data_IF_400673999534
#
_entry.id   IF_400673999534
#
_cell.length_a   1.000
_cell.length_b   1.000
_cell.length_c   1.000
_cell.angle_alpha   90.00
_cell.angle_beta   90.00
_cell.angle_gamma   90.00
#
_symmetry.space_group_name_H-M   'P 1'
#
loop_
_entity.id
_entity.type
_entity.pdbx_description
1 polymer ?
#
# COMPACT_ATOMS: atom_id res chain seq x y z
N UNK A 1 -16.94 -14.98 0.15
CA UNK A 1 -16.05 -15.42 -0.68
C UNK A 1 -15.15 -16.64 -0.73
N UNK A 2 -14.64 -18.42 -0.72
CA UNK A 2 -13.98 -19.25 -0.27
C UNK A 2 -12.88 -19.75 -0.89
N UNK A 3 -11.78 -19.23 -0.42
CA UNK A 3 -10.77 -20.25 -1.13
C UNK A 3 -10.18 -21.38 -0.73
N UNK A 4 -9.30 -21.99 -1.06
CA UNK A 4 -9.13 -23.47 -0.37
C UNK A 4 -7.45 -23.17 -1.18
N UNK A 5 -6.09 -23.09 0.18
CA UNK A 5 -5.07 -23.11 -0.70
C UNK A 5 -4.42 -24.20 -0.35
N UNK A 6 -3.39 -24.73 -1.23
CA UNK A 6 -2.59 -25.53 -1.03
C UNK A 6 -1.03 -25.35 -1.10
N UNK A 7 -0.29 -26.13 -0.26
CA UNK A 7 0.81 -25.84 0.00
C UNK A 7 2.38 -25.89 -0.86
N UNK A 8 1.85 -25.91 -2.17
CA UNK A 8 2.17 -26.36 -2.93
C UNK A 8 2.07 -25.04 -3.92
N UNK A 9 1.43 -23.96 -3.69
CA UNK A 9 1.51 -22.46 -4.13
C UNK A 9 0.62 -22.31 -5.33
N UNK A 10 -0.81 -23.52 -5.44
CA UNK A 10 -1.80 -23.90 -5.89
C UNK A 10 -2.86 -23.28 -4.96
N UNK A 11 -4.30 -22.60 -5.84
CA UNK A 11 -5.22 -22.19 -4.85
C UNK A 11 -6.79 -22.82 -5.88
N UNK A 12 -7.43 -22.69 -5.70
CA UNK A 12 -8.81 -22.41 -6.05
C UNK A 12 -9.68 -21.82 -5.06
N UNK A 13 -10.90 -21.16 -6.08
CA UNK A 13 -11.98 -20.04 -5.90
C UNK A 13 -13.03 -20.30 -6.28
N UNK A 14 -14.08 -19.87 -5.15
CA UNK A 14 -15.34 -19.96 -5.49
C UNK A 14 -15.91 -18.93 -6.13
N UNK A 15 -16.66 -19.13 -7.13
CA UNK A 15 -17.53 -17.92 -8.05
C UNK A 15 -18.42 -18.57 -8.64
N UNK A 16 -19.26 -17.80 -8.88
CA UNK A 16 -20.90 -17.74 -9.76
C UNK A 16 -20.89 -17.65 -10.60
N UNK A 17 -21.01 -18.66 -11.55
CA UNK A 17 -21.30 -18.68 -13.12
C UNK A 17 -22.34 -17.97 -13.53
N UNK A 18 -22.64 -17.40 -14.83
CA UNK A 18 -23.71 -16.86 -15.36
C UNK A 18 -25.24 -17.09 -15.15
N UNK A 19 -24.95 -18.42 -14.99
CA UNK A 19 -26.38 -19.50 -15.11
C UNK A 19 -26.25 -20.05 -13.62
N UNK A 20 -26.03 -19.13 -12.49
CA UNK A 20 -26.12 -19.22 -11.06
C UNK A 20 -25.45 -20.88 -10.25
N UNK A 21 -24.80 -21.32 -11.31
CA UNK A 21 -23.92 -22.66 -10.68
C UNK A 21 -22.75 -21.75 -9.83
N UNK A 22 -22.43 -23.19 -9.20
CA UNK A 22 -21.70 -23.19 -8.19
C UNK A 22 -20.49 -23.33 -8.96
N UNK A 23 -19.06 -22.77 -9.09
CA UNK A 23 -17.83 -23.61 -9.36
C UNK A 23 -16.60 -23.43 -8.86
N UNK A 24 -15.75 -24.01 -8.69
CA UNK A 24 -14.71 -23.79 -8.31
C UNK A 24 -13.24 -23.67 -9.40
N UNK A 25 -12.93 -22.55 -9.48
CA UNK A 25 -11.55 -22.19 -10.53
C UNK A 25 -10.41 -22.46 -9.80
N UNK A 26 -9.11 -23.10 -10.47
CA UNK A 26 -7.94 -23.05 -10.70
C UNK A 26 -7.27 -21.93 -10.37
N UNK A 27 -6.22 -21.42 -9.77
CA UNK A 27 -5.22 -20.13 -10.01
C UNK A 27 -4.05 -20.74 -8.96
N UNK A 28 -3.37 -19.87 -8.54
CA UNK A 28 -1.87 -19.50 -7.63
C UNK A 28 -2.06 -18.89 -6.59
N UNK A 29 -1.29 -18.90 -5.65
CA UNK A 29 -1.22 -17.90 -4.50
C UNK A 29 0.38 -17.92 -4.05
N UNK A 30 1.00 -16.96 -3.15
CA UNK A 30 2.42 -16.97 -3.06
C UNK A 30 2.41 -15.49 -1.94
N UNK A 31 3.06 -15.99 -0.64
CA UNK A 31 3.51 -14.63 -0.01
C UNK A 31 4.75 -13.44 -0.21
N UNK A 32 4.16 -12.49 -0.27
CA UNK A 32 4.93 -11.80 -0.62
C UNK A 32 6.65 -11.87 0.21
N UNK A 33 7.49 -11.89 -0.40
CA UNK A 33 8.98 -12.36 0.54
C UNK A 33 9.75 -11.43 1.28
N UNK A 34 9.15 -10.02 1.07
CA UNK A 34 9.65 -8.59 1.69
C UNK A 34 8.62 -8.44 2.79
N UNK A 35 7.83 -8.67 2.87
CA UNK A 35 6.12 -8.34 4.07
C UNK A 35 5.78 -9.09 4.99
N UNK A 36 6.11 -10.74 4.63
CA UNK A 36 5.55 -11.81 5.02
C UNK A 36 4.30 -11.93 5.21
N UNK A 37 3.04 -10.81 5.30
CA UNK A 37 2.13 -10.55 5.48
C UNK A 37 0.66 -10.37 4.48
N UNK A 38 1.48 -10.28 3.64
CA UNK A 38 0.96 -10.11 2.60
C UNK A 38 0.78 -11.23 1.11
N UNK A 39 -0.49 -11.83 1.03
CA UNK A 39 -0.71 -12.72 -0.22
C UNK A 39 -1.37 -12.21 -1.26
N UNK A 40 -0.24 -12.65 -2.57
CA UNK A 40 -0.44 -12.56 -3.81
C UNK A 40 -1.82 -13.43 -4.62
N UNK A 41 -2.64 -13.56 -4.64
CA UNK A 41 -3.04 -14.77 -5.35
C UNK A 41 -4.21 -14.04 -6.49
N UNK A 42 -3.23 -15.19 -8.03
CA UNK A 42 -3.58 -14.81 -9.09
C UNK A 42 -5.01 -15.95 -9.67
N UNK A 43 -5.69 -14.83 -10.06
CA UNK A 43 -7.20 -15.06 -10.72
C UNK A 43 -6.72 -14.92 -12.25
N UNK A 44 -8.19 -14.10 -12.59
CA UNK A 44 -8.18 -13.31 -13.86
C UNK A 44 -7.24 -12.11 -14.01
N UNK A 45 -7.08 -11.40 -12.61
CA UNK A 45 -6.16 -10.71 -12.30
C UNK A 45 -5.42 -11.11 -11.14
N UNK A 46 -4.24 -10.28 -10.84
CA UNK A 46 -3.72 -10.81 -9.41
C UNK A 46 -4.42 -9.84 -8.32
N UNK A 47 -5.06 -10.39 -7.63
CA UNK A 47 -5.78 -9.60 -6.11
C UNK A 47 -4.36 -9.63 -5.17
N UNK A 48 -4.19 -8.77 -4.46
CA UNK A 48 -3.32 -9.05 -3.02
C UNK A 48 -3.99 -8.77 -1.71
N UNK A 49 -3.58 -9.70 -0.91
CA UNK A 49 -4.13 -9.29 0.25
C UNK A 49 -3.47 -9.00 1.80
N UNK A 50 -3.89 -8.35 2.84
CA UNK A 50 -3.11 -8.36 3.82
C UNK A 50 -3.67 -9.48 4.86
N UNK A 51 -2.95 -10.35 5.33
CA UNK A 51 -3.16 -11.20 6.74
C UNK A 51 -3.43 -10.17 7.45
N UNK A 52 -4.20 -9.97 8.00
CA UNK A 52 -4.46 -9.61 9.40
C UNK A 52 -4.67 -10.32 10.48
N UNK A 53 -4.70 -11.57 11.01
CA UNK A 53 -4.90 -12.63 11.55
C UNK A 53 -5.03 -14.19 10.59
N UNK A 54 -3.92 -14.80 11.30
CA UNK A 54 -3.94 -16.11 11.27
C UNK A 54 -3.87 -16.76 12.12
N UNK A 55 -3.98 -17.85 12.84
CA UNK A 55 -4.69 -18.87 13.41
C UNK A 55 -4.69 -19.92 12.65
N UNK A 56 -4.94 -21.25 13.26
CA UNK A 56 -5.24 -22.91 12.92
C UNK A 56 -7.15 -22.84 12.66
N UNK A 57 -7.65 -21.94 12.88
CA UNK A 57 -8.83 -21.67 12.61
C UNK A 57 -9.33 -20.56 11.77
N UNK A 58 -8.93 -19.71 11.95
CA UNK A 58 -9.05 -18.23 10.76
C UNK A 58 -7.95 -17.78 10.26
N UNK A 59 -8.60 -17.43 9.34
CA UNK A 59 -7.56 -16.39 8.26
C UNK A 59 -8.28 -15.33 7.91
N UNK A 60 -7.65 -14.14 8.49
CA UNK A 60 -8.03 -12.76 8.16
C UNK A 60 -7.64 -12.35 7.30
N UNK A 61 -7.99 -11.60 6.29
CA UNK A 61 -7.20 -11.08 5.18
C UNK A 61 -8.12 -9.68 4.49
N UNK A 62 -7.49 -8.68 4.28
CA UNK A 62 -7.69 -7.50 3.83
C UNK A 62 -7.63 -6.85 2.71
N UNK A 63 -8.48 -6.95 1.56
CA UNK A 63 -7.87 -6.37 0.46
C UNK A 63 -6.38 -5.54 0.49
N UNK A 64 -5.73 -5.46 -0.16
CA UNK A 64 -4.38 -4.31 -0.17
C UNK A 64 -4.67 -4.03 -1.36
N UNK A 65 -5.06 -2.66 -1.65
CA UNK A 65 -5.31 -2.05 -3.04
C UNK A 65 -3.80 -1.19 -3.14
N UNK A 66 -3.40 -1.44 -4.22
CA UNK A 66 -2.61 -1.13 -4.67
C UNK A 66 -2.08 0.22 -4.36
N UNK A 67 -1.19 0.65 -3.44
CA UNK A 67 -0.73 2.35 -3.80
C UNK A 67 0.25 2.11 -4.52
N UNK A 68 0.45 3.52 -5.47
CA UNK A 68 1.68 3.74 -6.08
C UNK A 68 1.62 4.82 -5.79
N UNK A 69 2.92 5.31 -5.88
CA UNK A 69 3.13 6.62 -5.70
C UNK A 69 2.36 8.29 -6.08
N UNK A 70 2.39 9.20 -5.59
CA UNK A 70 1.60 10.09 -5.86
C UNK A 70 2.30 11.06 -6.74
N UNK A 71 2.09 11.69 -7.40
CA UNK A 71 2.66 12.96 -8.73
C UNK A 71 3.45 13.83 -8.18
N UNK A 72 3.48 14.52 -7.22
CA UNK A 72 4.45 15.19 -6.48
C UNK A 72 3.90 15.66 -5.08
N UNK A 73 5.20 15.66 -4.25
CA UNK A 73 5.38 16.72 -3.03
C UNK A 73 5.21 17.83 -3.24
N UNK A 74 4.80 18.33 -2.60
CA UNK A 74 4.47 20.20 -2.19
C UNK A 74 4.99 20.91 -1.63
N UNK A 75 4.27 20.37 -0.11
CA UNK A 75 4.94 20.80 1.29
C UNK A 75 5.26 19.23 2.11
N UNK A 76 5.69 19.76 3.39
CA UNK A 76 6.05 18.78 4.33
C UNK A 76 6.28 19.36 5.41
N UNK A 77 5.71 19.11 6.51
CA UNK A 77 5.65 19.52 7.81
C UNK A 77 5.89 18.08 8.88
N UNK A 78 6.90 18.58 9.13
CA UNK A 78 7.53 18.13 10.67
C UNK A 78 7.34 18.64 12.10
N UNK A 79 6.67 17.92 13.32
CA UNK A 79 7.06 17.57 14.58
C UNK A 79 7.93 16.83 15.56
N UNK A 80 8.08 16.65 16.89
CA UNK A 80 7.97 15.55 17.20
C UNK A 80 7.76 14.25 17.18
N UNK A 81 6.23 14.20 16.63
CA UNK A 81 5.66 12.79 16.59
C UNK A 81 5.34 12.37 15.06
N UNK A 82 5.08 13.36 14.32
CA UNK A 82 4.48 12.95 13.29
C UNK A 82 5.11 13.84 12.31
N UNK A 83 5.19 13.20 11.03
CA UNK A 83 5.61 13.41 9.35
C UNK A 83 4.86 13.79 9.02
N UNK A 84 4.40 15.00 8.50
CA UNK A 84 3.20 15.39 7.18
C UNK A 84 3.65 15.39 6.20
N UNK A 85 2.92 15.78 4.85
CA UNK A 85 3.53 15.37 2.86
C UNK A 85 1.97 15.67 2.42
N UNK A 86 2.15 17.19 1.83
CA UNK A 86 1.15 17.04 1.41
C UNK A 86 1.51 17.49 -0.21
N UNK A 87 0.44 17.24 -0.80
CA UNK A 87 1.00 16.95 -2.71
C UNK A 87 -0.26 16.86 -3.65
N UNK A 88 -0.27 16.53 -4.92
CA UNK A 88 -1.54 16.72 -5.90
C UNK A 88 -1.03 15.04 -6.81
N UNK A 89 -2.25 14.77 -7.47
CA UNK A 89 -2.21 13.69 -8.12
C UNK A 89 -3.14 14.21 -9.06
N UNK A 90 -2.83 13.12 -10.85
CA UNK A 90 -3.26 13.63 -11.83
C UNK A 90 -4.81 13.43 -12.18
N UNK A 91 -5.62 12.65 -11.27
CA UNK A 91 -7.05 12.74 -11.80
C UNK A 91 -7.60 12.64 -10.30
N UNK A 92 -8.86 12.92 -10.21
CA UNK A 92 -10.30 12.91 -9.00
C UNK A 92 -9.73 11.43 -8.67
N UNK A 93 -10.78 10.94 -7.27
CA UNK A 93 -11.16 9.70 -6.53
C UNK A 93 -9.35 8.75 -5.93
N UNK A 94 -8.34 9.79 -5.87
CA UNK A 94 -7.51 8.72 -4.99
C UNK A 94 -8.08 8.60 -3.80
N UNK A 95 -7.49 7.71 -2.98
CA UNK A 95 -7.29 7.32 -1.47
C UNK A 95 -6.72 6.91 -0.69
N UNK A 96 -6.64 6.73 0.57
CA UNK A 96 -5.56 6.12 1.61
C UNK A 96 -4.27 6.51 1.44
N UNK A 97 -3.64 8.05 1.51
CA UNK A 97 -2.28 8.33 0.91
C UNK A 97 -1.44 8.32 2.54
N UNK A 98 -0.17 7.73 1.87
CA UNK A 98 0.40 6.87 3.10
C UNK A 98 1.62 7.51 2.87
N UNK A 99 2.53 7.70 3.84
CA UNK A 99 4.23 7.43 3.51
C UNK A 99 4.66 6.18 4.14
N UNK A 100 4.76 5.47 3.49
CA UNK A 100 5.93 4.31 3.80
C UNK A 100 7.49 4.29 3.61
N UNK A 101 8.08 4.39 4.86
CA UNK A 101 9.29 4.30 4.82
C UNK A 101 9.98 3.17 4.06
N UNK A 102 11.00 3.54 3.64
CA UNK A 102 12.05 2.65 3.09
C UNK A 102 13.13 2.19 4.05
N UNK A 103 13.88 1.28 3.65
CA UNK A 103 14.85 0.85 4.12
C UNK A 103 16.05 1.70 4.29
N UNK A 104 16.55 1.67 5.43
CA UNK A 104 17.61 2.55 5.95
C UNK A 104 18.64 2.86 5.01
N UNK A 105 18.77 3.98 4.52
CA UNK A 105 20.15 4.63 3.12
C UNK A 105 20.77 4.68 4.53
N UNK A 106 22.12 4.21 3.86
CA UNK A 106 23.35 4.43 4.60
C UNK A 106 23.76 6.24 4.62
N UNK A 107 23.52 6.53 5.85
CA UNK A 107 23.19 8.14 5.73
C UNK A 107 22.48 8.79 6.86
N UNK A 108 22.31 8.66 7.86
CA UNK A 108 21.28 8.49 9.20
C UNK A 108 20.01 9.50 8.45
N UNK A 109 19.69 9.22 7.39
CA UNK A 109 17.94 10.01 7.12
C UNK A 109 17.24 8.75 6.66
N UNK A 110 15.94 9.77 7.13
CA UNK A 110 14.62 8.79 7.46
C UNK A 110 13.87 8.94 5.51
N UNK A 111 13.78 8.02 4.99
CA UNK A 111 13.34 8.27 3.66
C UNK A 111 12.13 7.67 3.32
N UNK A 112 10.73 8.30 2.79
CA UNK A 112 9.58 7.59 2.96
C UNK A 112 9.06 7.98 1.25
N UNK A 113 8.61 6.68 0.97
CA UNK A 113 7.43 6.81 -0.43
C UNK A 113 6.33 7.25 -0.01
N UNK A 114 5.35 8.65 -0.48
CA UNK A 114 4.30 9.18 -0.66
C UNK A 114 3.65 8.32 -1.52
N UNK A 115 2.78 7.70 -1.26
CA UNK A 115 1.73 6.41 -1.65
C UNK A 115 0.54 7.01 -1.99
N UNK A 116 -0.35 6.34 -2.45
CA UNK A 116 -2.19 6.62 -2.22
C UNK A 116 -2.58 5.39 -3.52
N UNK A 117 -3.74 5.22 -3.07
CA UNK A 117 -4.48 4.28 -3.88
C UNK A 117 -5.26 5.09 -4.69
N UNK A 118 -4.76 4.62 -6.36
CA UNK A 118 -5.30 4.99 -7.36
C UNK A 118 -7.16 4.79 -7.56
N UNK A 119 -7.91 5.57 -7.88
CA UNK A 119 -9.37 5.69 -8.56
C UNK A 119 -9.63 4.22 -9.39
N UNK A 120 -10.64 4.01 -8.98
CA UNK A 120 -10.96 2.56 -9.52
C UNK A 120 -11.63 3.04 -11.27
N UNK A 121 -11.56 2.59 -12.20
CA UNK A 121 -12.34 2.81 -13.34
C UNK A 121 -11.86 4.08 -13.98
N UNK A 122 -12.77 4.98 -14.81
CA UNK A 122 -12.72 6.19 -15.42
C UNK A 122 -13.34 6.98 -14.70
N UNK A 123 -12.25 7.99 -14.17
CA UNK A 123 -12.46 9.00 -13.30
C UNK A 123 -11.98 10.57 -14.15
N UNK A 124 -12.79 11.27 -13.90
CA UNK A 124 -11.96 12.86 -14.25
C UNK A 124 -10.75 13.60 -14.47
N UNK A 125 -9.96 14.06 -15.20
CA UNK A 125 -8.64 14.18 -15.53
C UNK A 125 -8.74 15.82 -14.52
N UNK A 126 -8.36 15.43 -13.31
CA UNK A 126 -8.24 16.89 -12.91
C UNK A 126 -7.19 16.76 -11.39
N UNK A 127 -6.24 18.03 -11.43
CA UNK A 127 -5.28 17.96 -10.52
C UNK A 127 -5.83 18.09 -9.25
N UNK A 128 -5.71 17.10 -8.06
CA UNK A 128 -6.59 16.93 -7.09
C UNK A 128 -5.59 17.01 -5.78
N UNK A 129 -6.01 17.74 -4.56
CA UNK A 129 -4.43 17.77 -3.63
C UNK A 129 -4.64 16.66 -3.25
N UNK A 130 -3.55 16.04 -2.20
CA UNK A 130 -4.15 14.90 -0.99
C UNK A 130 -2.79 14.74 0.08
N UNK A 131 -3.16 14.43 0.69
CA UNK A 131 -2.30 14.42 2.19
C UNK A 131 -1.67 13.23 3.08
N UNK A 132 -1.28 12.94 3.68
CA UNK A 132 -0.56 11.89 4.18
C UNK A 132 0.12 12.44 5.89
N UNK A 133 0.09 11.49 6.42
CA UNK A 133 0.67 11.82 7.68
C UNK A 133 1.24 10.10 8.26
N UNK A 134 2.60 10.50 9.21
CA UNK A 134 3.37 9.29 9.33
C UNK A 134 3.76 9.51 10.80
N UNK A 135 3.56 8.75 11.65
CA UNK A 135 3.99 8.76 13.66
C UNK A 135 5.15 8.51 13.55
N UNK A 136 6.01 9.06 14.25
CA UNK A 136 7.21 8.62 14.08
C UNK A 136 7.53 7.81 15.31
N UNK A 137 8.21 6.65 15.01
CA UNK A 137 8.92 5.64 16.47
C UNK A 137 9.55 6.61 17.10
N UNK A 138 9.64 6.11 18.70
CA UNK A 138 10.83 6.45 19.22
C UNK A 138 11.85 6.84 19.10
N UNK A 139 12.39 5.76 17.92
CA UNK A 139 13.59 5.90 17.50
C UNK A 139 13.96 6.93 16.10
N UNK A 140 12.69 6.52 15.57
CA UNK A 140 12.81 7.76 14.30
C UNK A 140 13.00 9.10 14.31
N UNK A 141 12.23 9.14 15.82
CA UNK A 141 12.52 10.86 16.56
C UNK A 141 14.31 11.67 16.64
N UNK A 142 15.13 10.29 16.31
CA UNK A 142 16.34 10.78 17.02
C UNK A 142 16.74 11.43 15.28
N UNK A 143 16.17 11.69 14.27
CA UNK A 143 16.64 11.60 12.87
C UNK A 143 15.99 13.07 12.74
N UNK A 144 16.67 13.88 12.50
CA UNK A 144 16.77 15.57 12.31
C UNK A 144 16.69 15.13 10.72
N UNK A 145 16.89 14.60 9.65
CA UNK A 145 16.76 15.09 8.42
C UNK A 145 15.62 13.32 7.98
N UNK A 146 14.57 14.42 6.93
CA UNK A 146 13.08 13.53 6.60
C UNK A 146 13.17 14.19 5.36
N UNK A 147 13.21 12.82 4.48
CA UNK A 147 13.14 12.88 2.27
C UNK A 147 11.54 12.12 1.95
N UNK A 148 11.14 13.01 1.64
CA UNK A 148 9.64 12.37 0.66
C UNK A 148 9.69 12.08 -0.33
N UNK A 149 9.90 11.03 -1.23
CA UNK A 149 9.50 10.54 -2.56
C UNK A 149 8.19 11.13 -3.09
N UNK A 150 7.62 11.72 -4.39
CA UNK A 150 6.81 11.20 -5.08
C UNK A 150 7.52 10.68 -6.31
N UNK A 151 6.52 10.14 -7.67
CA UNK A 151 6.60 10.15 -8.92
C UNK A 151 7.67 11.37 -9.47
N UNK A 152 7.35 12.48 -9.35
CA UNK A 152 8.22 13.38 -10.02
C UNK A 152 8.61 14.14 -9.54
N UNK A 153 9.08 13.74 -7.83
CA UNK A 153 9.99 15.04 -7.34
C UNK A 153 10.55 14.39 -6.00
N UNK A 154 10.98 14.88 -5.42
CA UNK A 154 11.91 14.59 -3.77
C UNK A 154 11.67 15.55 -2.92
N UNK A 155 11.18 15.80 -1.57
CA UNK A 155 11.60 17.07 -0.71
C UNK A 155 12.04 16.61 0.39
N UNK A 156 13.31 17.45 1.15
CA UNK A 156 13.39 17.10 2.34
C UNK A 156 12.85 18.03 3.27
N UNK A 157 12.96 17.36 4.91
CA UNK A 157 12.68 18.48 5.74
C UNK A 157 13.39 18.09 7.18
N UNK A 158 13.88 19.16 7.74
CA UNK A 158 14.78 18.87 8.81
C UNK A 158 13.88 19.46 10.04
N UNK A 159 13.94 17.81 11.08
CA UNK A 159 13.03 18.75 13.07
C UNK A 159 14.14 19.77 13.37
N UNK A 160 14.24 20.31 13.48
CA UNK A 160 14.37 21.91 14.30
C UNK A 160 14.76 21.30 16.11
#
# INVERSE_FOLDING_TARGET
>A
MQYIFSADGTCKWYYLAPNDKHHFRDGTWKIDANTENIIHIEQDKTVSYRIVELTKEVLRMVLTTTKTTVFEVQDLGISQESLTASGTVNTAGWKDAELIPRPPSSGGKLEFDFVAQPPDGSVAQVITPIKAMYRLSQEERNNNHFIVYASHNKKGIFLE
#
